data_IF_956952264998
#
_entry.id   IF_956952264998
#
_cell.length_a   1.000
_cell.length_b   1.000
_cell.length_c   1.000
_cell.angle_alpha   90.00
_cell.angle_beta   90.00
_cell.angle_gamma   90.00
#
_symmetry.space_group_name_H-M   'P 1'
#
loop_
_entity.id
_entity.type
_entity.pdbx_description
1 polymer ?
#
# COMPACT_ATOMS: atom_id res chain seq x y z
N UNK A 1 15.19 5.88 -17.44
CA UNK A 1 16.11 7.10 -17.38
C UNK A 1 15.63 8.11 -16.48
N UNK A 2 14.05 8.16 -16.86
CA UNK A 2 13.13 9.98 -15.89
C UNK A 2 13.53 9.80 -14.39
N UNK A 3 13.48 8.13 -14.04
CA UNK A 3 13.62 7.93 -12.16
C UNK A 3 14.71 7.97 -11.67
N UNK A 4 15.57 7.70 -12.65
CA UNK A 4 16.88 7.89 -12.23
C UNK A 4 17.40 9.50 -12.35
N UNK A 5 16.89 10.20 -13.14
CA UNK A 5 17.20 11.45 -13.10
C UNK A 5 17.07 12.02 -12.13
N UNK A 6 15.51 11.98 -11.77
CA UNK A 6 14.91 12.44 -10.86
C UNK A 6 15.69 11.85 -9.60
N UNK A 7 15.80 10.55 -9.71
CA UNK A 7 16.77 10.37 -7.93
C UNK A 7 17.72 11.13 -7.78
N UNK A 8 19.00 11.32 -9.09
CA UNK A 8 19.72 11.96 -8.75
C UNK A 8 19.76 13.32 -8.74
N UNK A 9 18.73 13.95 -8.98
CA UNK A 9 18.61 15.34 -8.96
C UNK A 9 18.27 15.89 -7.55
N UNK A 10 17.57 14.79 -7.08
CA UNK A 10 17.17 14.81 -5.20
C UNK A 10 17.83 15.17 -4.56
N UNK A 11 18.89 13.67 -4.80
CA UNK A 11 20.20 13.56 -3.81
C UNK A 11 21.29 14.36 -4.17
N UNK A 12 21.53 15.40 -5.58
CA UNK A 12 22.58 16.46 -5.29
C UNK A 12 22.09 17.69 -4.55
N UNK A 13 20.78 18.08 -4.83
CA UNK A 13 20.20 19.08 -3.99
C UNK A 13 19.97 18.88 -3.14
N UNK A 14 19.84 17.93 -2.42
CA UNK A 14 19.97 17.55 -0.74
C UNK A 14 21.39 17.63 -0.26
N UNK A 15 22.45 17.38 -1.17
CA UNK A 15 23.73 16.87 -0.67
C UNK A 15 24.53 18.55 -0.59
N UNK A 16 23.91 19.01 -1.37
CA UNK A 16 24.42 20.69 -1.45
C UNK A 16 24.27 21.74 -0.68
N UNK A 17 25.19 23.03 -0.31
CA UNK A 17 25.05 23.63 0.92
C UNK A 17 24.07 24.85 0.54
N UNK A 18 23.87 24.95 -0.94
CA UNK A 18 23.00 25.98 -1.64
C UNK A 18 21.82 24.95 -2.63
N UNK A 19 21.54 23.89 -2.43
CA UNK A 19 20.53 23.05 -2.78
C UNK A 19 19.15 23.16 -2.69
N UNK A 20 17.96 22.95 -3.24
CA UNK A 20 16.63 23.31 -3.04
C UNK A 20 16.28 22.47 -2.58
N UNK A 21 17.05 21.18 -1.71
CA UNK A 21 16.24 20.07 -1.17
C UNK A 21 14.71 20.57 -0.23
N UNK A 22 13.97 19.57 -0.50
CA UNK A 22 12.48 19.16 0.48
C UNK A 22 12.51 17.92 1.23
N UNK A 23 11.95 17.69 2.05
CA UNK A 23 11.02 16.62 2.40
C UNK A 23 9.58 16.41 1.46
N UNK A 24 9.58 15.30 0.90
CA UNK A 24 8.60 15.11 -0.09
C UNK A 24 8.03 13.55 0.14
N UNK A 25 6.42 13.39 1.34
CA UNK A 25 6.27 12.41 1.37
C UNK A 25 6.04 11.23 -0.02
N UNK A 26 6.36 10.27 0.77
CA UNK A 26 6.17 8.92 -0.16
C UNK A 26 7.85 8.74 -1.49
N UNK A 27 8.55 9.79 -1.31
CA UNK A 27 9.62 9.98 -2.04
C UNK A 27 10.80 10.58 -1.13
N UNK A 28 10.92 11.10 -0.68
CA UNK A 28 12.58 11.38 -0.21
C UNK A 28 12.15 12.21 1.59
N UNK A 29 13.15 11.96 2.45
CA UNK A 29 13.60 12.54 4.03
C UNK A 29 14.59 12.78 4.25
N UNK A 30 15.01 13.66 4.93
CA UNK A 30 16.12 13.49 5.22
C UNK A 30 15.67 13.75 7.24
N UNK A 31 16.77 12.42 7.72
CA UNK A 31 16.26 12.40 9.25
C UNK A 31 17.54 12.66 9.84
N UNK A 32 17.08 12.74 10.99
CA UNK A 32 18.24 13.23 12.33
C UNK A 32 18.69 11.92 12.89
N UNK A 33 19.84 11.84 13.54
CA UNK A 33 20.37 10.71 14.05
C UNK A 33 19.43 10.96 15.53
N UNK A 34 18.84 11.25 15.60
CA UNK A 34 17.48 11.06 17.02
C UNK A 34 16.46 11.12 16.37
N UNK A 35 15.70 11.06 14.81
CA UNK A 35 14.91 10.19 14.76
C UNK A 35 15.09 8.88 14.30
N UNK A 36 16.27 8.52 14.23
CA UNK A 36 16.65 7.28 13.65
C UNK A 36 16.93 6.59 14.51
N UNK A 37 16.95 7.42 16.00
CA UNK A 37 17.21 6.22 17.27
C UNK A 37 15.80 6.42 17.71
N UNK A 38 14.73 6.57 17.67
CA UNK A 38 13.65 6.54 17.95
C UNK A 38 12.85 5.27 17.07
N UNK A 39 13.76 5.27 15.86
CA UNK A 39 13.22 4.12 15.24
C UNK A 39 14.06 3.06 15.49
N UNK A 40 14.65 2.88 16.67
CA UNK A 40 15.92 1.56 16.98
C UNK A 40 16.53 0.86 15.71
N UNK A 41 17.41 2.44 15.06
CA UNK A 41 18.24 2.58 13.83
C UNK A 41 17.61 1.04 13.32
N UNK A 42 16.14 1.28 12.58
CA UNK A 42 15.82 0.27 11.56
C UNK A 42 15.79 1.38 10.37
N UNK A 43 16.34 1.02 9.27
CA UNK A 43 16.32 2.40 8.36
C UNK A 43 15.68 2.13 7.03
N UNK A 44 14.85 0.90 6.90
CA UNK A 44 13.48 1.40 6.00
C UNK A 44 13.12 2.35 5.71
N UNK A 45 13.06 2.85 4.62
CA UNK A 45 12.34 4.08 3.84
C UNK A 45 11.17 4.27 4.66
N UNK A 46 10.53 3.40 4.25
CA UNK A 46 8.77 3.61 4.51
C UNK A 46 8.78 4.33 6.19
N UNK A 47 9.10 4.12 6.93
CA UNK A 47 9.63 4.49 8.67
C UNK A 47 9.72 5.40 9.09
N UNK A 48 10.41 6.44 7.64
CA UNK A 48 10.41 8.27 7.51
C UNK A 48 9.78 8.47 6.65
N UNK A 49 9.95 8.01 5.61
CA UNK A 49 9.28 8.53 4.40
C UNK A 49 7.68 9.23 4.29
N UNK A 50 6.85 8.69 5.19
CA UNK A 50 5.49 8.58 5.06
C UNK A 50 4.99 7.61 3.75
N UNK A 51 3.53 7.81 3.69
CA UNK A 51 3.09 7.81 2.60
C UNK A 51 2.46 9.00 1.75
N UNK A 52 2.42 8.91 0.17
CA UNK A 52 2.16 10.10 -0.23
C UNK A 52 0.47 10.50 0.24
N UNK A 53 0.31 11.33 0.42
CA UNK A 53 -1.11 11.91 0.45
C UNK A 53 -2.04 11.43 -0.75
N UNK A 54 -2.73 10.08 0.04
CA UNK A 54 -3.48 9.51 -1.78
C UNK A 54 -4.58 10.57 -1.50
N UNK A 55 -5.28 10.85 -2.89
CA UNK A 55 -6.42 11.70 -3.17
C UNK A 55 -7.33 11.40 -2.36
N UNK A 56 -8.21 11.85 -1.30
CA UNK A 56 -9.38 11.98 -0.73
C UNK A 56 -10.52 11.55 -1.81
N UNK A 57 -10.73 10.43 -1.89
CA UNK A 57 -11.98 9.63 -2.33
C UNK A 57 -13.04 10.62 -1.64
N UNK A 58 -13.41 11.41 -0.83
CA UNK A 58 -13.96 12.21 -0.25
C UNK A 58 -15.27 11.10 0.58
N UNK A 59 -15.12 9.54 0.51
CA UNK A 59 -15.43 8.78 1.47
C UNK A 59 -15.01 8.53 2.69
N UNK A 60 -15.67 8.33 3.76
CA UNK A 60 -15.42 8.49 5.29
C UNK A 60 -14.55 6.92 5.68
N UNK A 61 -13.34 6.84 5.91
CA UNK A 61 -13.21 5.38 6.59
C UNK A 61 -14.11 4.14 7.14
N UNK A 62 -15.23 4.18 7.67
CA UNK A 62 -16.08 4.00 7.97
C UNK A 62 -17.22 3.39 7.19
N UNK A 63 -17.72 4.17 6.23
CA UNK A 63 -18.67 4.10 5.25
C UNK A 63 -17.81 2.64 3.68
N UNK A 64 -16.52 3.57 3.41
CA UNK A 64 -15.72 2.15 2.36
C UNK A 64 -15.88 1.10 3.27
N UNK A 65 -14.88 1.06 4.34
CA UNK A 65 -15.24 -0.11 4.89
C UNK A 65 -16.32 -1.28 5.09
N UNK A 66 -17.74 -0.66 5.57
CA UNK A 66 -19.16 -1.39 5.40
C UNK A 66 -19.32 -1.81 3.99
N UNK A 67 -19.23 -0.99 2.95
CA UNK A 67 -19.32 -0.80 1.70
C UNK A 67 -18.23 -2.24 1.01
N UNK A 68 -16.95 -2.44 1.15
CA UNK A 68 -15.99 -2.87 1.14
C UNK A 68 -16.31 -4.59 1.89
N UNK A 69 -16.58 -4.32 3.17
CA UNK A 69 -17.18 -5.73 3.54
C UNK A 69 -18.59 -6.39 3.36
N UNK A 70 -19.29 -5.85 2.99
CA UNK A 70 -20.39 -6.03 2.42
C UNK A 70 -20.49 -6.41 1.02
N UNK A 71 -19.57 -5.96 0.12
CA UNK A 71 -19.19 -6.64 -1.14
C UNK A 71 -18.41 -7.86 -0.80
N UNK A 72 -17.17 -7.82 0.29
CA UNK A 72 -16.60 -9.32 0.54
C UNK A 72 -17.77 -10.81 1.05
N UNK A 73 -18.67 -10.44 1.77
CA UNK A 73 -19.81 -10.85 2.07
C UNK A 73 -20.32 -11.37 1.06
N UNK A 74 -20.55 -10.80 -0.16
CA UNK A 74 -21.51 -10.81 -1.42
C UNK A 74 -21.13 -12.35 -2.19
N UNK A 75 -19.13 -11.81 -2.32
CA UNK A 75 -18.40 -12.88 -2.72
C UNK A 75 -18.08 -13.90 -2.17
N UNK A 76 -18.24 -14.25 -0.53
CA UNK A 76 -18.01 -15.39 -0.12
C UNK A 76 -19.70 -16.05 -0.49
N UNK A 77 -20.70 -15.62 -0.32
CA UNK A 77 -21.85 -16.19 -0.93
C UNK A 77 -21.62 -16.83 -2.12
N UNK A 78 -21.25 -16.16 -3.03
CA UNK A 78 -20.85 -16.82 -4.50
C UNK A 78 -19.82 -18.07 -4.63
N UNK A 79 -19.16 -17.79 -3.91
CA UNK A 79 -17.84 -18.91 -3.96
C UNK A 79 -18.89 -20.04 -3.30
N UNK A 80 -18.95 -20.24 -2.01
CA UNK A 80 -19.84 -21.16 -1.50
C UNK A 80 -21.08 -21.74 -2.54
N UNK A 81 -21.69 -21.46 -3.05
CA UNK A 81 -22.63 -21.39 -4.36
C UNK A 81 -21.76 -22.37 -5.30
N UNK A 82 -20.58 -21.31 -5.78
CA UNK A 82 -19.95 -21.96 -6.70
C UNK A 82 -19.38 -23.80 -6.64
N UNK A 83 -18.61 -23.55 -5.13
CA UNK A 83 -18.28 -24.63 -4.47
C UNK A 83 -19.18 -26.06 -4.65
N UNK A 84 -20.46 -25.50 -3.87
CA UNK A 84 -21.94 -26.45 -4.35
C UNK A 84 -21.77 -26.93 -5.45
N UNK A 85 -21.88 -26.00 -6.32
CA UNK A 85 -22.53 -26.57 -7.75
C UNK A 85 -21.27 -27.59 -8.04
N UNK A 86 -20.03 -27.25 -7.69
CA UNK A 86 -18.65 -28.11 -8.38
C UNK A 86 -18.91 -29.44 -7.98
N UNK A 87 -19.15 -29.54 -6.79
CA UNK A 87 -19.13 -30.49 -6.23
C UNK A 87 -20.37 -31.61 -6.74
N UNK A 88 -21.28 -30.72 -6.99
CA UNK A 88 -22.57 -31.17 -7.05
C UNK A 88 -22.63 -31.79 -8.90
N UNK A 89 -21.45 -30.99 -9.60
CA UNK A 89 -20.93 -31.37 -10.66
C UNK A 89 -20.41 -33.03 -10.93
N UNK A 90 -19.54 -32.71 -10.02
CA UNK A 90 -18.70 -33.74 -9.83
C UNK A 90 -18.93 -35.05 -9.04
N UNK A 91 -19.87 -34.90 -8.50
CA UNK A 91 -20.52 -36.24 -7.99
C UNK A 91 -21.59 -36.93 -9.20
N UNK A 92 -22.03 -36.21 -9.92
CA UNK A 92 -22.81 -36.51 -10.87
C UNK A 92 -22.16 -36.87 -12.33
N UNK A 93 -20.97 -37.05 -12.19
CA UNK A 93 -20.00 -38.07 -13.12
C UNK A 93 -18.88 -38.77 -12.03
N UNK A 94 -19.29 -39.01 -10.57
CA UNK A 94 -18.75 -40.45 -9.82
C UNK A 94 -17.32 -40.20 -9.23
N UNK A 95 -17.15 -38.74 -9.02
CA UNK A 95 -16.12 -38.10 -8.07
C UNK A 95 -16.42 -37.07 -6.95
N UNK A 96 -17.50 -37.80 -6.27
CA UNK A 96 -17.97 -37.33 -5.09
C UNK A 96 -16.93 -37.23 -3.25
N UNK A 97 -16.81 -35.52 -3.32
CA UNK A 97 -15.78 -35.34 -2.01
C UNK A 97 -16.47 -33.65 -1.26
#
# INVERSE_FOLDING_TARGET
EEDISKISETYHEWRNIDGEYEDIKGFCKSATIEDIREHEYVLTPGRYVGIEDVEDDGIPFDEKMEDMTAELAELFAKSRKLEDEIRKNLGGIGYEF
#
